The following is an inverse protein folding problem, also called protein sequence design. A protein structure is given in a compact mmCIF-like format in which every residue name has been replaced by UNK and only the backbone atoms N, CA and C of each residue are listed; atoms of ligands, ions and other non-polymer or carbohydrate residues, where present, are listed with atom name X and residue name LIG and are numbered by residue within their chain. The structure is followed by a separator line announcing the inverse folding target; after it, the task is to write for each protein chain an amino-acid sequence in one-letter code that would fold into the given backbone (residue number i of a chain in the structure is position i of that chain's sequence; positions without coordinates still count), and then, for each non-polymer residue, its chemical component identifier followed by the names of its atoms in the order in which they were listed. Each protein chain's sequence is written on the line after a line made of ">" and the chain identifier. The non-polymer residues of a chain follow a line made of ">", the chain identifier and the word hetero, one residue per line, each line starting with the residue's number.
data_IF_885754027421
#
_entry.id   IF_885754027421
#
_cell.length_a   1.000
_cell.length_b   1.000
_cell.length_c   1.000
_cell.angle_alpha   90.00
_cell.angle_beta   90.00
_cell.angle_gamma   90.00
#
_symmetry.space_group_name_H-M   'P 1'
#
loop_
_entity.id
_entity.type
_entity.pdbx_description
1 polymer ?
#
# COMPACT_ATOMS: atom_id res chain seq x y z
N UNK A 1 29.76 -24.47 -10.10
CA UNK A 1 30.21 -22.62 -9.84
C UNK A 1 29.27 -22.12 -8.76
N UNK A 2 30.59 -22.06 -8.29
CA UNK A 2 31.45 -20.87 -7.98
C UNK A 2 30.21 -19.22 -7.82
N UNK A 3 31.26 -18.87 -6.50
CA UNK A 3 31.47 -17.40 -6.55
C UNK A 3 29.75 -16.81 -5.69
N UNK A 4 29.69 -16.84 -4.25
CA UNK A 4 30.86 -15.91 -3.39
C UNK A 4 29.97 -14.60 -3.13
N UNK A 5 29.42 -14.46 -1.66
CA UNK A 5 30.40 -14.20 -0.23
C UNK A 5 30.06 -12.57 -0.05
N UNK A 6 29.53 -12.40 1.25
CA UNK A 6 29.56 -10.93 1.87
C UNK A 6 28.53 -9.82 1.86
N UNK A 7 27.60 -10.07 2.56
CA UNK A 7 27.60 -8.93 3.38
C UNK A 7 27.11 -9.17 5.16
N UNK A 8 27.46 -9.86 6.31
CA UNK A 8 27.14 -9.53 7.41
C UNK A 8 28.55 -9.35 7.90
N UNK A 9 28.37 -8.81 8.80
CA UNK A 9 29.04 -7.97 10.49
C UNK A 9 29.70 -6.67 9.65
N UNK A 10 28.97 -5.71 10.36
CA UNK A 10 30.19 -4.54 11.40
C UNK A 10 29.31 -4.35 12.26
N UNK A 11 28.99 -4.97 13.28
CA UNK A 11 28.86 -3.92 14.76
C UNK A 11 30.48 -3.79 15.33
N UNK A 12 30.99 -2.53 14.79
CA UNK A 12 31.79 -1.91 16.11
C UNK A 12 31.75 -0.56 16.05
N UNK A 13 31.84 -0.06 17.68
CA UNK A 13 32.31 1.38 17.49
C UNK A 13 31.26 2.18 18.13
N UNK A 14 31.21 2.18 19.48
CA UNK A 14 31.33 3.06 20.64
C UNK A 14 32.29 3.48 20.56
N UNK A 15 31.68 4.82 20.19
CA UNK A 15 33.05 5.95 20.59
C UNK A 15 31.79 7.09 20.99
N UNK A 16 31.78 7.29 22.71
CA UNK A 16 31.03 8.13 23.41
C UNK A 16 32.45 8.94 23.49
N UNK A 17 31.76 10.32 23.04
CA UNK A 17 32.64 11.61 23.00
C UNK A 17 33.38 12.23 24.61
N UNK A 18 34.09 11.77 25.08
CA UNK A 18 34.51 11.86 26.54
C UNK A 18 34.90 13.14 26.39
N UNK A 19 34.31 14.49 27.21
CA UNK A 19 35.65 15.58 27.25
C UNK A 19 36.42 15.86 28.15
N UNK A 20 37.61 16.05 27.45
CA UNK A 20 38.97 16.23 28.62
C UNK A 20 38.77 17.56 29.02
N UNK A 21 37.83 17.62 30.34
CA UNK A 21 38.10 18.40 31.26
C UNK A 21 37.47 17.47 32.55
N UNK A 22 39.19 16.69 32.87
CA UNK A 22 39.44 16.23 33.87
C UNK A 22 40.85 16.18 34.53
N UNK A 23 41.33 17.40 34.78
CA UNK A 23 42.37 17.83 35.80
C UNK A 23 42.97 19.09 35.87
N UNK A 24 41.44 20.32 36.33
CA UNK A 24 42.18 20.98 37.15
C UNK A 24 41.13 21.65 37.51
N UNK A 25 39.96 21.03 38.41
CA UNK A 25 39.14 21.31 39.18
C UNK A 25 39.50 21.11 40.79
N UNK A 26 40.17 21.42 41.05
CA UNK A 26 40.48 21.40 42.50
C UNK A 26 42.03 22.79 42.95
N UNK A 27 40.91 23.86 42.03
CA UNK A 27 42.06 25.11 42.85
C UNK A 27 40.88 25.85 43.39
N UNK A 28 39.78 26.25 44.20
CA UNK A 28 39.53 27.32 44.51
C UNK A 28 40.39 28.51 45.18
N UNK A 29 40.56 29.15 44.29
CA UNK A 29 41.44 30.33 44.71
C UNK A 29 40.52 31.31 44.95
N UNK A 30 39.65 31.03 45.83
CA UNK A 30 38.89 31.89 46.52
C UNK A 30 39.52 33.43 46.93
N UNK A 31 39.65 34.09 45.53
CA UNK A 31 40.35 35.75 45.77
C UNK A 31 39.32 36.56 46.20
N UNK A 32 38.99 36.17 47.31
CA UNK A 32 37.97 37.76 48.58
C UNK A 32 38.99 38.54 48.53
N UNK A 33 39.52 39.35 47.80
CA UNK A 33 40.14 40.74 47.45
C UNK A 33 38.91 41.82 48.35
N UNK A 34 38.65 41.96 49.68
CA UNK A 34 38.44 43.25 50.46
C UNK A 34 39.47 42.61 51.99
N UNK A 35 39.92 44.27 52.36
CA UNK A 35 40.63 44.38 53.58
C UNK A 35 42.21 43.86 52.90
N UNK A 36 42.90 44.67 52.17
CA UNK A 36 44.57 45.41 52.94
C UNK A 36 44.22 46.35 53.31
N UNK A 37 43.68 46.86 54.40
CA UNK A 37 43.93 48.28 55.50
C UNK A 37 44.99 47.82 55.36
N UNK A 38 46.11 49.02 55.23
CA UNK A 38 47.54 49.01 55.36
C UNK A 38 47.36 49.84 57.23
N UNK A 39 47.87 48.32 57.66
CA UNK A 39 48.35 48.54 59.08
C UNK A 39 49.83 49.40 59.11
N UNK A 40 49.20 50.80 59.68
CA UNK A 40 50.51 51.91 60.05
C UNK A 40 51.19 50.90 61.11
N UNK A 41 52.32 50.74 60.75
CA UNK A 41 53.73 50.50 61.38
C UNK A 41 53.79 51.47 61.87
N UNK A 42 54.10 51.35 63.11
CA UNK A 42 54.92 52.35 64.25
C UNK A 42 56.07 52.03 64.09
N UNK A 43 56.71 53.63 63.69
CA UNK A 43 58.20 53.44 63.85
C UNK A 43 58.42 54.26 64.92
N UNK A 44 58.77 53.39 66.04
CA UNK A 44 59.42 53.28 67.50
C UNK A 44 61.10 53.67 67.02
N UNK A 45 61.42 54.63 67.69
CA UNK A 45 62.90 55.66 67.50
C UNK A 45 63.29 54.30 68.43
N UNK A 46 64.37 53.36 67.96
CA UNK A 46 64.98 52.70 68.52
C UNK A 46 66.29 53.04 68.15
N UNK A 47 66.07 53.75 69.16
CA UNK A 47 67.75 54.91 69.39
C UNK A 47 68.58 54.29 69.63
N UNK A 48 69.77 53.42 69.28
CA UNK A 48 71.11 52.95 69.84
C UNK A 48 71.61 53.74 70.74
N UNK A 49 72.05 53.37 72.03
CA UNK A 49 73.13 54.56 73.03
C UNK A 49 73.97 54.81 71.90
N UNK A 50 74.63 53.79 71.06
CA UNK A 50 76.27 54.28 70.30
C UNK A 50 76.47 55.43 68.86
N UNK A 51 74.55 55.74 68.54
CA UNK A 51 74.90 56.49 67.35
C UNK A 51 74.86 57.79 67.90
N UNK A 52 74.47 58.13 69.38
CA UNK A 52 74.18 59.56 69.69
C UNK A 52 75.43 60.10 70.50
N UNK A 53 76.48 59.60 71.04
CA UNK A 53 77.64 59.46 71.42
C UNK A 53 78.55 59.49 69.78
N UNK A 54 78.48 58.78 68.39
CA UNK A 54 79.00 59.21 67.65
C UNK A 54 78.48 60.66 66.41
N UNK A 55 77.67 60.61 66.87
CA UNK A 55 77.05 62.50 66.24
C UNK A 55 77.65 63.21 66.76
N UNK A 56 78.29 63.31 68.90
CA UNK A 56 78.61 64.48 69.72
C UNK A 56 80.13 64.77 69.31
N UNK A 57 80.75 63.90 68.79
CA UNK A 57 82.67 63.40 68.34
C UNK A 57 82.95 64.36 67.05
N UNK A 58 82.06 64.92 66.38
CA UNK A 58 82.56 65.66 65.08
C UNK A 58 82.29 67.07 65.22
N UNK A 59 83.76 67.05 66.06
CA UNK A 59 84.43 68.48 65.89
C UNK A 59 84.73 69.32 64.38
N UNK A 60 84.53 70.14 63.95
CA UNK A 60 84.94 70.97 62.94
C UNK A 60 86.04 70.62 62.55
N UNK A 61 86.83 70.05 61.54
CA UNK A 61 87.39 69.58 61.09
C UNK A 61 87.77 70.94 59.77
N UNK A 62 87.86 72.21 59.82
CA UNK A 62 87.77 73.39 58.91
C UNK A 62 89.66 72.92 58.73
N UNK A 63 89.87 72.23 57.47
CA UNK A 63 91.22 72.20 56.65
C UNK A 63 91.08 74.15 56.47
N UNK A 64 92.87 74.04 56.85
CA UNK A 64 93.44 75.18 56.29
C UNK A 64 93.66 76.26 55.49
N UNK A 65 93.03 77.27 55.24
CA UNK A 65 93.22 78.22 54.42
C UNK A 65 95.00 78.85 54.22
N UNK A 66 95.83 78.10 53.47
CA UNK A 66 97.15 78.61 53.20
C UNK A 66 97.53 79.73 52.16
N UNK A 67 97.72 80.65 53.03
CA UNK A 67 98.11 82.13 51.88
C UNK A 67 99.52 81.64 51.40
N UNK A 68 99.45 81.70 49.52
CA UNK A 68 100.27 81.76 49.09
C UNK A 68 100.09 82.75 47.56
N UNK A 69 100.57 83.73 47.80
CA UNK A 69 99.94 85.10 46.84
C UNK A 69 101.46 84.44 45.28
N UNK A 70 100.64 83.88 44.44
CA UNK A 70 101.08 83.86 43.37
C UNK A 70 100.41 83.93 42.26
N UNK A 71 99.82 85.14 41.53
CA UNK A 71 98.91 85.47 40.55
C UNK A 71 98.77 83.71 39.25
N UNK A 72 97.74 83.46 39.33
CA UNK A 72 97.47 82.83 38.05
C UNK A 72 95.70 82.34 38.60
N UNK A 73 95.09 82.58 38.00
CA UNK A 73 93.50 81.88 37.89
C UNK A 73 93.17 81.05 38.36
N UNK A 74 92.60 80.36 39.42
CA UNK A 74 91.81 79.05 39.96
C UNK A 74 90.69 78.61 38.88
N UNK A 75 90.58 79.44 38.21
CA UNK A 75 89.80 78.64 36.92
C UNK A 75 90.11 77.57 36.32
N UNK A 76 91.60 77.60 35.73
CA UNK A 76 92.10 76.52 35.02
C UNK A 76 92.33 75.21 35.75
N UNK A 77 92.37 75.06 36.99
CA UNK A 77 92.59 73.79 37.66
C UNK A 77 91.23 72.98 38.13
N UNK A 78 89.67 74.06 37.37
CA UNK A 78 88.66 73.53 37.77
C UNK A 78 87.81 73.02 36.41
N UNK A 79 88.61 72.33 35.41
CA UNK A 79 88.26 71.35 34.38
C UNK A 79 87.36 70.35 35.06
N UNK A 80 86.33 70.88 35.73
CA UNK A 80 84.85 69.90 35.95
C UNK A 80 85.48 68.60 35.34
N UNK A 81 86.04 67.66 35.79
CA UNK A 81 86.06 66.50 35.44
C UNK A 81 84.91 65.77 35.91
N UNK A 82 83.50 65.71 35.19
CA UNK A 82 82.07 65.20 35.59
C UNK A 82 82.38 63.58 36.44
N UNK A 83 82.07 63.86 37.98
CA UNK A 83 81.65 62.40 39.05
C UNK A 83 80.76 61.38 37.93
N UNK A 84 81.32 60.11 38.41
CA UNK A 84 80.65 59.08 38.23
C UNK A 84 78.94 59.14 37.82
N UNK A 85 79.12 59.81 38.79
CA UNK A 85 77.08 59.92 39.17
C UNK A 85 76.86 60.77 38.62
N UNK A 86 76.99 62.12 38.04
CA UNK A 86 76.67 62.87 37.10
C UNK A 86 77.00 62.22 35.46
N UNK A 87 77.98 61.48 35.57
CA UNK A 87 77.92 60.52 33.97
C UNK A 87 76.42 59.57 34.10
N UNK A 88 76.41 58.56 35.38
CA UNK A 88 75.31 57.61 35.35
C UNK A 88 73.98 58.56 35.31
N UNK A 89 73.63 59.69 35.63
CA UNK A 89 72.64 60.60 35.30
C UNK A 89 72.84 61.20 34.44
N UNK A 90 72.95 61.65 33.25
CA UNK A 90 73.18 61.70 32.34
C UNK A 90 72.57 60.61 31.48
N UNK A 91 73.78 59.33 31.92
CA UNK A 91 72.73 58.47 30.90
C UNK A 91 71.15 57.10 31.10
N UNK A 92 71.47 57.86 32.59
CA UNK A 92 69.46 57.42 32.72
C UNK A 92 68.80 58.32 31.77
N UNK A 93 68.92 59.66 31.95
CA UNK A 93 68.12 60.63 31.46
C UNK A 93 68.18 60.24 29.67
N UNK A 94 69.49 59.51 29.05
CA UNK A 94 69.67 59.32 27.83
C UNK A 94 68.44 58.25 27.36
N UNK A 95 68.92 56.92 28.29
CA UNK A 95 68.18 55.81 28.06
C UNK A 95 66.45 56.17 28.61
N UNK A 96 66.02 56.99 29.34
CA UNK A 96 64.71 57.63 29.64
C UNK A 96 63.85 57.68 28.22
N UNK A 97 64.56 59.18 27.66
CA UNK A 97 64.10 59.39 26.55
C UNK A 97 63.84 59.03 25.29
N UNK A 98 64.97 57.94 25.49
CA UNK A 98 64.94 56.63 24.22
C UNK A 98 63.74 55.36 24.18
N UNK A 99 63.27 55.48 25.89
CA UNK A 99 62.11 54.83 26.27
C UNK A 99 60.98 55.26 26.03
N UNK A 100 60.97 56.99 26.27
CA UNK A 100 59.98 57.45 25.68
C UNK A 100 59.74 57.72 24.26
N UNK A 101 60.07 57.57 23.41
CA UNK A 101 60.11 57.57 22.27
C UNK A 101 60.02 56.21 21.61
N UNK A 102 60.55 55.16 21.96
CA UNK A 102 59.92 53.84 21.90
C UNK A 102 58.18 53.81 22.33
N UNK A 103 57.88 54.46 23.49
CA UNK A 103 56.56 54.22 24.02
C UNK A 103 55.99 55.38 22.41
N UNK A 104 55.72 56.35 22.52
CA UNK A 104 55.70 57.27 21.50
C UNK A 104 54.96 56.37 20.12
N UNK A 105 55.99 55.82 19.39
CA UNK A 105 56.16 54.82 18.65
C UNK A 105 54.88 53.29 18.70
N UNK A 106 55.04 52.57 19.67
CA UNK A 106 54.52 51.76 20.27
C UNK A 106 52.92 52.61 20.45
N UNK A 107 52.68 54.00 20.94
CA UNK A 107 51.42 54.44 20.56
C UNK A 107 50.67 54.69 19.43
N UNK A 108 51.87 55.37 18.08
CA UNK A 108 51.20 55.21 16.71
C UNK A 108 51.30 54.08 16.13
N UNK A 109 51.67 53.02 16.73
CA UNK A 109 51.73 51.70 16.03
C UNK A 109 50.43 50.59 16.47
N UNK A 110 50.01 50.83 17.57
CA UNK A 110 48.47 50.96 18.20
C UNK A 110 47.32 51.21 17.34
N UNK A 111 47.33 52.78 17.57
CA UNK A 111 46.60 53.52 16.57
C UNK A 111 46.67 53.07 14.83
N UNK A 112 46.99 52.49 14.58
CA UNK A 112 47.01 51.80 12.98
C UNK A 112 46.28 51.05 13.01
N UNK A 113 46.72 50.02 13.87
CA UNK A 113 46.29 48.50 13.91
C UNK A 113 44.64 48.83 14.34
N UNK A 114 44.92 49.50 15.23
CA UNK A 114 42.81 50.24 15.88
C UNK A 114 42.38 50.17 14.89
N UNK A 115 43.02 51.36 14.13
CA UNK A 115 42.07 51.33 12.27
C UNK A 115 41.90 50.13 11.44
N UNK A 116 42.68 49.75 11.45
CA UNK A 116 42.98 48.54 10.39
C UNK A 116 41.96 47.54 11.02
N UNK A 117 41.59 46.82 12.24
CA UNK A 117 40.95 45.80 12.80
C UNK A 117 39.50 46.73 12.31
N UNK A 118 39.26 47.95 12.88
CA UNK A 118 38.05 48.68 12.53
C UNK A 118 37.36 49.05 11.10
N UNK A 119 38.78 49.14 10.33
CA UNK A 119 37.84 48.89 9.06
C UNK A 119 37.61 47.06 8.25
N UNK A 120 39.02 46.26 8.88
CA UNK A 120 38.60 44.52 8.59
C UNK A 120 36.94 44.15 9.39
N UNK A 121 36.62 44.61 10.36
CA UNK A 121 35.13 44.55 11.11
C UNK A 121 34.13 44.86 10.34
N UNK A 122 34.28 46.21 9.73
CA UNK A 122 33.11 47.18 8.54
C UNK A 122 33.30 45.65 7.44
N UNK A 123 34.43 45.41 6.42
CA UNK A 123 34.14 44.12 5.88
C UNK A 123 33.84 43.20 6.06
N UNK A 124 34.27 42.75 7.07
CA UNK A 124 33.54 40.94 8.01
C UNK A 124 32.15 41.32 7.53
N UNK A 125 31.89 42.30 8.19
CA UNK A 125 29.62 42.41 8.51
C UNK A 125 29.40 42.71 6.92
N UNK A 126 30.13 43.44 5.98
CA UNK A 126 29.41 43.10 4.65
C UNK A 126 29.25 41.97 3.94
N UNK A 127 30.04 41.60 3.84
CA UNK A 127 30.55 39.91 3.62
C UNK A 127 29.59 39.50 4.59
N UNK A 128 29.15 39.14 6.05
CA UNK A 128 28.47 38.28 6.39
C UNK A 128 27.16 38.62 5.90
N UNK A 129 26.60 39.87 5.33
CA UNK A 129 25.12 40.49 5.24
C UNK A 129 25.42 39.41 3.52
N UNK A 130 26.50 39.54 3.01
CA UNK A 130 26.17 39.14 1.50
C UNK A 130 25.70 37.64 1.17
N UNK A 131 26.66 36.30 2.23
CA UNK A 131 26.61 35.33 2.17
C UNK A 131 25.31 34.91 3.17
N UNK A 132 24.50 35.58 3.91
CA UNK A 132 23.05 35.21 4.60
C UNK A 132 22.30 35.76 2.97
N UNK A 133 22.37 36.74 2.25
CA UNK A 133 21.70 36.90 1.19
C UNK A 133 21.88 35.71 0.46
N UNK A 134 23.14 35.28 -0.08
CA UNK A 134 23.00 34.18 -0.83
C UNK A 134 23.22 32.97 -0.33
N UNK A 135 23.04 32.50 0.82
CA UNK A 135 22.94 31.49 1.64
C UNK A 135 20.87 31.56 1.33
N UNK A 136 20.10 32.80 1.46
CA UNK A 136 18.66 32.56 0.99
C UNK A 136 18.15 32.12 0.08
N UNK A 137 19.40 32.56 -0.67
CA UNK A 137 18.66 32.11 -2.35
C UNK A 137 18.98 30.77 -2.58
N UNK A 138 20.56 30.13 -2.04
CA UNK A 138 20.36 28.51 -2.16
C UNK A 138 19.08 28.15 -1.94
N UNK A 139 18.86 27.85 -0.44
CA UNK A 139 17.56 27.67 0.61
C UNK A 139 16.35 27.52 -0.55
N UNK A 140 15.81 28.89 -1.73
CA UNK A 140 15.51 29.18 -2.13
C UNK A 140 15.18 28.09 -3.69
N UNK A 141 16.38 28.16 -3.99
CA UNK A 141 16.34 27.63 -5.18
C UNK A 141 16.62 25.55 -4.85
N UNK A 142 16.75 25.23 -3.72
CA UNK A 142 16.68 24.07 -3.14
C UNK A 142 15.44 23.70 -3.34
N UNK A 143 14.71 24.47 -2.21
CA UNK A 143 13.03 23.99 -2.41
C UNK A 143 12.09 23.80 -3.53
N UNK A 144 12.68 24.44 -4.77
CA UNK A 144 12.15 24.96 -6.00
C UNK A 144 12.45 23.49 -6.30
N UNK A 145 13.96 22.72 -6.36
CA UNK A 145 14.53 21.78 -7.19
C UNK A 145 13.73 20.74 -6.43
N UNK A 146 13.58 20.55 -5.16
CA UNK A 146 12.60 19.35 -4.64
C UNK A 146 11.11 19.33 -5.20
N UNK A 147 10.20 20.49 -5.28
CA UNK A 147 9.38 20.39 -5.96
C UNK A 147 8.94 19.87 -7.06
N UNK A 148 10.35 20.09 -8.24
CA UNK A 148 10.23 19.94 -9.36
C UNK A 148 10.43 18.89 -9.51
N UNK A 149 11.34 18.16 -8.59
CA UNK A 149 11.67 16.28 -8.11
C UNK A 149 10.57 15.82 -8.07
N UNK A 150 9.80 16.27 -7.26
CA UNK A 150 8.35 15.85 -6.55
C UNK A 150 7.34 15.84 -8.08
N UNK A 151 7.08 16.81 -8.82
CA UNK A 151 6.29 16.86 -10.07
C UNK A 151 6.70 15.95 -10.94
N UNK A 152 8.16 15.56 -10.87
CA UNK A 152 8.80 14.47 -12.17
C UNK A 152 8.42 13.18 -11.78
N UNK A 153 8.86 13.03 -10.21
CA UNK A 153 8.23 11.72 -10.00
C UNK A 153 6.97 11.50 -10.17
N UNK A 154 5.51 12.07 -9.75
CA UNK A 154 3.82 12.10 -10.10
C UNK A 154 4.24 11.53 -11.35
N UNK A 155 4.38 12.92 -12.49
CA UNK A 155 4.67 12.62 -14.06
C UNK A 155 5.13 11.08 -14.46
N UNK A 156 6.29 10.74 -13.41
CA UNK A 156 6.71 8.99 -14.01
C UNK A 156 5.83 7.85 -13.88
N UNK A 157 5.23 8.35 -12.46
CA UNK A 157 4.37 7.06 -12.11
C UNK A 157 2.78 7.12 -12.48
N UNK A 158 2.36 8.46 -13.51
CA UNK A 158 1.24 8.80 -14.65
C UNK A 158 1.79 8.16 -16.03
N UNK A 159 3.07 8.05 -16.42
CA UNK A 159 3.15 7.66 -17.84
C UNK A 159 3.84 6.16 -17.36
N UNK A 160 3.95 5.62 -16.21
CA UNK A 160 3.78 4.26 -15.87
C UNK A 160 2.27 3.72 -16.44
N UNK A 161 1.47 4.61 -15.29
CA UNK A 161 -0.29 3.83 -15.47
C UNK A 161 -0.40 4.19 -17.03
N UNK A 162 -0.03 5.27 -17.86
CA UNK A 162 -0.70 5.45 -19.33
C UNK A 162 0.02 4.21 -19.87
N UNK A 163 1.08 3.86 -20.02
CA UNK A 163 1.89 2.75 -20.48
C UNK A 163 0.92 1.39 -19.80
N UNK A 164 0.95 1.10 -18.93
CA UNK A 164 0.34 -0.29 -18.55
C UNK A 164 -1.76 -0.04 -19.52
N UNK A 165 -2.15 0.88 -19.80
CA UNK A 165 -3.45 0.94 -20.20
C UNK A 165 -2.88 0.79 -22.04
N UNK A 166 -2.03 1.69 -22.47
CA UNK A 166 -1.82 1.65 -24.35
C UNK A 166 -1.51 -0.58 -24.26
N UNK A 167 -0.48 -0.81 -23.52
CA UNK A 167 -0.75 -2.26 -24.14
C UNK A 167 -2.25 -2.99 -23.06
N UNK A 168 -2.83 -2.91 -22.17
CA UNK A 168 -3.88 -3.31 -22.23
C UNK A 168 -4.96 -2.91 -23.87
N UNK A 169 -5.49 -1.88 -24.16
CA UNK A 169 -6.11 -1.78 -25.07
C UNK A 169 -5.15 -1.98 -26.29
N UNK A 170 -4.14 -2.17 -26.58
CA UNK A 170 -3.38 -2.88 -27.64
C UNK A 170 -3.83 -4.56 -27.39
N UNK A 171 -3.80 -5.13 -26.26
CA UNK A 171 -4.59 -6.77 -26.32
C UNK A 171 -6.28 -6.77 -26.56
N UNK A 172 -6.76 -5.40 -26.35
CA UNK A 172 -8.24 -5.65 -26.60
C UNK A 172 -8.49 -5.46 -28.27
N UNK A 173 -7.58 -4.30 -28.60
CA UNK A 173 -7.63 -4.22 -30.29
C UNK A 173 -7.25 -5.60 -30.79
N UNK A 174 -5.86 -6.14 -30.73
CA UNK A 174 -6.00 -7.66 -31.37
C UNK A 174 -6.88 -8.53 -31.06
N UNK A 175 -7.44 -8.64 -30.00
CA UNK A 175 -8.73 -9.62 -29.59
C UNK A 175 -10.18 -9.51 -30.75
N UNK A 176 -10.22 -8.16 -30.92
CA UNK A 176 -10.98 -7.57 -31.83
C UNK A 176 -10.27 -7.60 -33.48
N UNK A 177 -9.78 -7.28 -33.57
CA UNK A 177 -8.59 -7.99 -35.02
C UNK A 177 -8.71 -9.65 -35.43
N UNK A 178 -8.49 -10.43 -34.57
CA UNK A 178 -8.35 -11.39 -34.78
C UNK A 178 -9.66 -12.20 -34.54
N UNK A 179 -10.85 -11.79 -33.59
CA UNK A 179 -11.80 -12.30 -33.36
C UNK A 179 -12.81 -11.69 -35.21
N UNK A 180 -12.51 -12.61 -35.97
CA UNK A 180 -13.24 -12.08 -37.47
C UNK A 180 -14.80 -12.39 -37.12
N UNK A 181 -15.54 -11.79 -36.90
CA UNK A 181 -17.21 -11.88 -36.96
C UNK A 181 -17.61 -12.75 -38.13
N UNK A 182 -17.09 -12.12 -39.20
CA UNK A 182 -17.91 -12.68 -40.34
C UNK A 182 -17.60 -14.55 -40.47
N UNK A 183 -16.69 -15.03 -40.02
CA UNK A 183 -16.23 -16.68 -39.58
C UNK A 183 -17.51 -17.10 -38.81
N UNK A 184 -17.77 -16.17 -37.64
CA UNK A 184 -18.68 -16.97 -36.54
C UNK A 184 -20.19 -16.36 -37.55
N UNK A 185 -20.53 -15.64 -38.46
CA UNK A 185 -21.42 -15.44 -39.10
C UNK A 185 -21.95 -16.47 -39.93
N UNK A 186 -20.86 -17.17 -40.40
CA UNK A 186 -20.99 -17.70 -41.67
C UNK A 186 -21.29 -18.94 -41.39
N UNK A 187 -20.69 -19.36 -39.79
CA UNK A 187 -20.95 -21.15 -39.23
C UNK A 187 -22.25 -20.59 -39.05
N UNK A 188 -23.03 -19.74 -38.20
CA UNK A 188 -24.36 -19.33 -37.36
C UNK A 188 -25.34 -19.84 -39.14
N UNK A 189 -25.05 -18.99 -39.68
CA UNK A 189 -25.90 -19.27 -41.34
C UNK A 189 -26.05 -20.37 -41.65
N UNK A 190 -24.55 -21.25 -41.66
CA UNK A 190 -24.93 -22.68 -42.36
C UNK A 190 -25.41 -23.66 -40.96
N UNK A 191 -25.76 -23.39 -39.55
CA UNK A 191 -26.80 -23.91 -38.80
C UNK A 191 -27.58 -23.92 -38.76
N UNK A 192 -28.05 -22.29 -39.40
CA UNK A 192 -29.56 -22.30 -39.73
C UNK A 192 -30.23 -22.66 -40.77
N UNK A 193 -29.24 -22.82 -42.17
CA UNK A 193 -29.38 -23.78 -43.46
C UNK A 193 -29.68 -25.13 -43.15
N UNK A 194 -28.81 -25.87 -42.38
CA UNK A 194 -29.30 -27.47 -41.56
C UNK A 194 -30.73 -27.15 -41.03
N UNK A 195 -30.98 -26.17 -40.53
CA UNK A 195 -31.69 -26.42 -39.40
C UNK A 195 -33.05 -26.17 -40.57
N UNK A 196 -33.34 -25.41 -41.39
CA UNK A 196 -34.19 -25.31 -42.46
C UNK A 196 -34.76 -26.49 -43.09
N UNK A 197 -33.39 -27.36 -43.66
CA UNK A 197 -33.49 -28.40 -44.33
C UNK A 197 -34.63 -29.61 -43.21
N UNK A 198 -33.85 -29.38 -42.11
CA UNK A 198 -34.60 -30.64 -41.15
C UNK A 198 -36.14 -29.77 -40.74
N UNK A 199 -36.58 -29.01 -40.57
CA UNK A 199 -37.55 -28.67 -40.88
C UNK A 199 -38.69 -28.90 -41.78
N UNK A 200 -37.96 -28.27 -42.92
CA UNK A 200 -38.77 -29.04 -44.13
C UNK A 200 -39.20 -30.45 -44.67
N UNK A 201 -38.28 -31.52 -43.83
CA UNK A 201 -38.53 -32.98 -43.77
C UNK A 201 -39.30 -33.34 -43.14
N UNK A 202 -39.29 -32.73 -41.50
CA UNK A 202 -40.31 -32.71 -40.72
C UNK A 202 -41.76 -32.23 -41.11
N UNK A 203 -41.65 -31.45 -41.86
CA UNK A 203 -43.45 -30.93 -42.45
C UNK A 203 -43.79 -31.73 -43.47
N UNK A 204 -42.84 -32.53 -44.01
CA UNK A 204 -43.12 -33.62 -44.95
C UNK A 204 -43.67 -34.90 -44.19
N UNK A 205 -42.97 -35.42 -43.36
CA UNK A 205 -43.43 -36.71 -42.74
C UNK A 205 -44.40 -35.97 -41.67
N UNK A 206 -44.73 -35.36 -41.24
CA UNK A 206 -46.46 -34.84 -40.66
C UNK A 206 -47.20 -34.60 -41.58
N UNK A 207 -47.31 -34.38 -43.03
CA UNK A 207 -48.39 -34.88 -43.70
C UNK A 207 -48.54 -36.20 -44.71
N UNK A 208 -47.53 -37.11 -44.34
CA UNK A 208 -47.41 -37.93 -44.91
C UNK A 208 -47.98 -38.79 -43.52
N UNK A 209 -47.80 -38.58 -42.62
CA UNK A 209 -48.61 -39.02 -41.19
C UNK A 209 -50.37 -38.67 -40.80
N UNK A 210 -50.71 -38.10 -41.42
CA UNK A 210 -51.83 -37.24 -42.08
C UNK A 210 -52.84 -37.53 -42.65
N UNK A 211 -52.16 -38.37 -43.90
CA UNK A 211 -52.98 -39.01 -45.14
C UNK A 211 -53.07 -40.12 -44.62
N UNK A 212 -52.14 -40.76 -43.49
CA UNK A 212 -52.30 -42.13 -43.12
C UNK A 212 -53.35 -42.32 -42.08
N UNK A 213 -53.29 -41.69 -40.99
CA UNK A 213 -54.17 -40.94 -39.93
C UNK A 213 -56.09 -40.84 -41.10
N UNK A 214 -55.95 -40.18 -42.21
CA UNK A 214 -57.01 -40.48 -42.80
C UNK A 214 -57.38 -41.71 -43.59
N UNK A 215 -56.72 -42.35 -44.18
CA UNK A 215 -57.07 -43.77 -44.69
C UNK A 215 -57.22 -44.82 -43.54
N UNK A 216 -57.24 -44.88 -42.52
CA UNK A 216 -57.14 -45.51 -41.22
C UNK A 216 -58.58 -44.98 -40.22
N UNK A 217 -58.54 -44.33 -40.15
CA UNK A 217 -59.74 -43.57 -40.23
C UNK A 217 -61.04 -44.20 -41.30
N UNK A 218 -61.28 -44.00 -42.32
CA UNK A 218 -61.67 -44.82 -43.54
C UNK A 218 -62.06 -45.66 -43.08
N UNK A 219 -61.08 -47.08 -43.17
CA UNK A 219 -60.95 -48.27 -42.17
C UNK A 219 -61.81 -48.57 -41.54
N UNK A 220 -61.31 -47.94 -40.79
CA UNK A 220 -62.05 -48.25 -39.40
C UNK A 220 -63.50 -47.84 -39.48
N UNK A 221 -64.07 -47.19 -40.34
CA UNK A 221 -65.65 -46.65 -40.45
C UNK A 221 -66.04 -47.79 -40.78
N UNK A 222 -65.12 -48.45 -42.19
CA UNK A 222 -66.01 -49.81 -43.04
C UNK A 222 -66.01 -50.41 -42.20
N UNK A 223 -65.03 -50.88 -41.06
CA UNK A 223 -65.04 -52.18 -40.00
C UNK A 223 -66.59 -51.90 -39.19
N UNK A 224 -66.44 -50.58 -38.86
CA UNK A 224 -67.64 -50.35 -37.84
C UNK A 224 -68.90 -50.65 -38.55
N UNK A 225 -69.14 -50.40 -39.70
CA UNK A 225 -70.05 -50.78 -40.68
C UNK A 225 -70.58 -52.32 -40.76
N UNK A 226 -69.71 -53.27 -40.89
CA UNK A 226 -69.44 -54.47 -40.95
C UNK A 226 -69.58 -54.97 -39.85
N UNK A 227 -69.27 -54.89 -38.40
CA UNK A 227 -69.93 -55.03 -37.36
C UNK A 227 -71.13 -54.65 -36.39
N UNK A 228 -71.80 -53.81 -37.16
CA UNK A 228 -73.14 -53.21 -37.01
C UNK A 228 -73.79 -54.41 -38.07
N UNK A 229 -73.77 -54.40 -39.21
CA UNK A 229 -74.56 -55.31 -40.15
C UNK A 229 -74.35 -56.87 -39.49
N UNK A 230 -73.40 -57.69 -39.30
CA UNK A 230 -73.40 -58.51 -38.76
C UNK A 230 -73.73 -59.05 -37.41
N UNK A 231 -73.95 -57.76 -36.16
CA UNK A 231 -74.93 -57.80 -34.80
C UNK A 231 -76.22 -57.68 -35.53
N UNK A 232 -76.31 -57.03 -36.73
CA UNK A 232 -78.25 -57.06 -36.66
C UNK A 232 -78.52 -58.56 -37.50
N UNK A 233 -77.62 -59.31 -38.37
CA UNK A 233 -77.83 -60.40 -38.86
C UNK A 233 -78.08 -61.53 -37.63
N UNK A 234 -76.96 -61.39 -36.45
CA UNK A 234 -77.24 -61.94 -35.00
C UNK A 234 -78.44 -62.06 -34.45
N UNK A 235 -78.68 -60.67 -34.37
CA UNK A 235 -80.05 -60.39 -33.53
C UNK A 235 -81.08 -61.06 -34.36
N UNK A 236 -81.17 -61.08 -35.28
CA UNK A 236 -82.24 -61.40 -35.84
C UNK A 236 -82.59 -63.03 -35.77
N UNK A 237 -81.05 -63.98 -36.02
CA UNK A 237 -80.76 -65.20 -36.19
C UNK A 237 -81.62 -65.57 -34.51
N UNK A 238 -81.05 -64.66 -33.28
CA UNK A 238 -81.58 -64.79 -32.00
C UNK A 238 -83.12 -65.00 -31.85
N UNK A 239 -83.79 -63.67 -32.84
CA UNK A 239 -85.63 -63.57 -32.61
C UNK A 239 -86.04 -64.94 -33.14
N UNK A 240 -85.18 -65.28 -34.57
CA UNK A 240 -85.56 -66.66 -35.25
C UNK A 240 -85.41 -68.26 -34.71
N UNK A 241 -84.34 -67.89 -33.60
CA UNK A 241 -84.23 -68.65 -32.77
C UNK A 241 -85.02 -69.23 -31.56
N UNK A 242 -85.56 -67.44 -30.93
CA UNK A 242 -86.41 -67.70 -29.91
C UNK A 242 -88.25 -68.18 -30.75
N UNK A 243 -88.25 -67.54 -32.03
CA UNK A 243 -89.64 -68.05 -32.07
C UNK A 243 -89.54 -69.19 -32.14
N UNK A 244 -88.77 -70.37 -32.87
CA UNK A 244 -89.22 -71.57 -33.36
C UNK A 244 -89.16 -72.28 -31.57
N UNK A 245 -87.90 -71.66 -30.80
CA UNK A 245 -88.19 -72.47 -29.26
C UNK A 245 -89.49 -72.16 -28.57
N UNK A 246 -90.42 -71.31 -28.74
CA UNK A 246 -91.34 -70.79 -28.21
C UNK A 246 -92.15 -71.99 -29.20
N UNK A 247 -92.51 -72.29 -30.76
CA UNK A 247 -93.47 -73.10 -31.03
C UNK A 247 -93.30 -74.76 -30.80
N UNK A 248 -92.24 -75.07 -30.71
CA UNK A 248 -91.42 -76.06 -29.43
C UNK A 248 -91.95 -76.27 -28.54
N UNK A 249 -92.14 -75.15 -27.31
CA UNK A 249 -92.56 -75.11 -26.07
C UNK A 249 -94.08 -75.43 -25.94
N UNK A 250 -94.90 -74.43 -26.94
CA UNK A 250 -96.05 -74.74 -27.13
C UNK A 250 -96.66 -76.01 -27.72
N UNK A 251 -95.63 -76.97 -28.73
CA UNK A 251 -96.23 -77.90 -28.73
C UNK A 251 -96.08 -79.11 -27.98
N UNK A 252 -94.73 -78.91 -27.00
CA UNK A 252 -94.59 -80.02 -26.12
C UNK A 252 -95.73 -79.71 -24.81
N UNK A 253 -96.39 -78.51 -24.64
CA UNK A 253 -97.73 -78.51 -23.42
C UNK A 253 -98.99 -79.12 -24.42
N UNK A 254 -98.99 -78.89 -25.37
CA UNK A 254 -100.40 -80.16 -26.34
C UNK A 254 -99.97 -81.27 -26.26
N UNK A 255 -98.43 -81.75 -26.50
CA UNK A 255 -98.15 -83.09 -26.14
C UNK A 255 -98.59 -83.80 -24.92
N UNK A 256 -98.29 -82.84 -23.66
CA UNK A 256 -98.52 -83.55 -22.11
C UNK A 256 -99.85 -83.67 -22.62
N UNK A 257 -100.75 -82.62 -22.60
CA UNK A 257 -102.19 -82.91 -22.51
C UNK A 257 -102.70 -84.07 -23.14
N UNK A 258 -102.04 -84.31 -24.32
CA UNK A 258 -102.62 -85.65 -25.35
C UNK A 258 -101.79 -86.73 -24.49
N UNK A 259 -100.74 -87.11 -23.86
CA UNK A 259 -100.06 -88.32 -23.30
C UNK A 259 -100.92 -88.59 -22.35
N UNK A 260 -101.52 -88.00 -21.60
CA UNK A 260 -102.49 -88.33 -20.58
C UNK A 260 -103.67 -88.50 -20.93
N UNK A 261 -104.22 -88.64 -22.37
CA UNK A 261 -105.63 -89.12 -22.74
C UNK A 261 -104.73 -90.99 -23.67
N UNK A 262 -103.60 -90.89 -23.85
CA UNK A 262 -103.15 -92.04 -24.75
C UNK A 262 -102.83 -92.88 -23.94
N UNK A 263 -102.51 -92.87 -22.27
CA UNK A 263 -101.79 -93.90 -21.41
C UNK A 263 -102.48 -95.07 -21.54
N UNK A 264 -102.82 -95.98 -22.24
CA UNK A 264 -103.30 -97.31 -21.77
C UNK A 264 -103.48 -98.04 -23.18
N UNK A 265 -103.22 -99.24 -22.85
CA UNK A 265 -103.96 -100.92 -23.71
C UNK A 265 -103.60 -101.10 -25.01
N UNK A 266 -102.66 -100.73 -25.58
CA UNK A 266 -102.17 -100.92 -27.12
C UNK A 266 -100.92 -100.45 -27.70
N UNK A 267 -100.28 -101.48 -28.65
CA UNK A 267 -99.06 -101.35 -28.81
C UNK A 267 -98.80 -99.64 -29.71
N UNK A 268 -99.82 -99.38 -30.27
CA UNK A 268 -99.45 -98.35 -30.90
C UNK A 268 -99.75 -97.18 -30.09
N UNK A 269 -100.58 -97.33 -28.65
CA UNK A 269 -100.31 -96.31 -27.41
C UNK A 269 -99.05 -95.70 -27.32
N UNK A 270 -98.56 -97.14 -26.74
CA UNK A 270 -96.89 -96.77 -26.49
C UNK A 270 -95.91 -95.83 -26.82
N UNK A 271 -96.37 -96.53 -28.41
CA UNK A 271 -95.38 -95.84 -29.41
C UNK A 271 -95.81 -94.25 -29.41
N UNK A 272 -96.70 -93.91 -29.63
CA UNK A 272 -97.37 -92.42 -29.50
C UNK A 272 -97.05 -91.94 -28.24
N UNK A 273 -97.04 -92.70 -27.21
CA UNK A 273 -96.75 -91.84 -25.43
C UNK A 273 -94.99 -91.83 -25.87
N UNK A 274 -94.38 -92.50 -26.31
CA UNK A 274 -92.87 -92.38 -26.66
C UNK A 274 -92.28 -90.89 -27.74
N UNK A 275 -93.41 -91.01 -28.70
CA UNK A 275 -93.21 -89.79 -29.50
C UNK A 275 -93.88 -88.43 -29.00
N UNK A 276 -94.70 -88.38 -28.03
CA UNK A 276 -94.97 -87.09 -27.06
C UNK A 276 -94.28 -86.89 -26.06
N UNK A 277 -93.45 -87.98 -25.14
CA UNK A 277 -92.26 -87.97 -23.99
C UNK A 277 -91.19 -87.28 -24.92
N UNK A 278 -90.58 -87.52 -26.02
CA UNK A 278 -89.39 -86.71 -27.24
C UNK A 278 -90.00 -85.75 -26.86
N UNK A 279 -90.74 -85.11 -27.58
CA UNK A 279 -91.46 -83.23 -27.87
C UNK A 279 -91.85 -83.13 -26.36
N UNK A 280 -91.71 -83.94 -25.47
CA UNK A 280 -91.55 -82.68 -23.81
C UNK A 280 -90.33 -82.57 -23.57
N UNK A 281 -89.55 -83.50 -23.71
CA UNK A 281 -88.05 -83.05 -23.64
C UNK A 281 -87.28 -82.40 -24.61
N UNK A 282 -87.98 -82.05 -25.69
CA UNK A 282 -87.37 -81.22 -26.62
C UNK A 282 -88.23 -79.61 -26.24
N UNK A 283 -88.72 -79.96 -25.74
CA UNK A 283 -89.81 -78.25 -25.09
C UNK A 283 -89.28 -78.10 -23.96
N UNK A 284 -88.61 -78.92 -23.05
CA UNK A 284 -87.64 -78.60 -22.09
C UNK A 284 -86.83 -78.20 -22.10
N UNK A 285 -85.90 -78.43 -23.18
CA UNK A 285 -84.23 -77.86 -24.10
C UNK A 285 -84.46 -76.60 -24.60
N UNK A 286 -86.05 -76.50 -25.56
CA UNK A 286 -86.12 -75.15 -25.58
C UNK A 286 -86.45 -73.43 -25.11
N UNK A 287 -86.33 -74.21 -23.58
CA UNK A 287 -86.60 -73.22 -22.41
C UNK A 287 -85.42 -72.59 -22.11
N UNK A 288 -84.03 -73.14 -22.64
CA UNK A 288 -82.37 -72.63 -22.73
C UNK A 288 -82.64 -71.78 -23.59
N UNK A 289 -83.37 -71.48 -24.56
CA UNK A 289 -83.31 -70.66 -25.76
C UNK A 289 -84.17 -69.54 -25.47
N UNK A 290 -84.74 -69.33 -24.35
CA UNK A 290 -85.70 -68.01 -24.23
C UNK A 290 -85.37 -67.17 -22.82
#
# INVERSE_FOLDING_TARGET
>A
MLSGELRERFLHGLRQFVPVTQGLAQNEFVYKGADYKRKGVAINPATTPEYVEWRSRRINDNVPITKMEEVRPMEEYLQVIPSELDIMKQEFKRKNLELEKKIEKLEEEKMYLSLDVGLQKKEVGKWQKKVQKEKAKVEYWEKKCQEMRSQNLALEKENKGLKSKVTELGRSLRWHQNHDPTVELKELKGKVEDLEVALHDGELRIEQLKAQEYCLKQELHQVKGQVRDRDYIIGDAIAQIREVAEYVRDLAVRADALSMMYESASDKGRELALLLDKVRTLGLKAKAYM
#
